data_IF_435288047336
#
_entry.id   IF_435288047336
#
_cell.length_a   1.000
_cell.length_b   1.000
_cell.length_c   1.000
_cell.angle_alpha   90.00
_cell.angle_beta   90.00
_cell.angle_gamma   90.00
#
_symmetry.space_group_name_H-M   'P 1'
#
loop_
_entity.id
_entity.type
_entity.pdbx_description
1 polymer ?
#
# COMPACT_ATOMS: atom_id res chain seq x y z
N UNK A 1 1.53 23.17 31.96
CA UNK A 1 1.47 21.69 31.04
C UNK A 1 0.16 22.18 30.06
N UNK A 2 0.27 22.48 28.82
CA UNK A 2 -0.68 22.74 28.01
C UNK A 2 -1.38 21.14 27.11
N UNK A 3 -2.08 20.98 27.33
CA UNK A 3 -2.27 19.93 26.38
C UNK A 3 -1.97 19.83 24.76
N UNK A 4 -1.17 18.47 24.29
CA UNK A 4 -1.25 18.38 23.23
C UNK A 4 -2.09 17.72 22.49
N UNK A 5 -2.55 18.74 21.15
CA UNK A 5 -3.39 18.21 20.56
C UNK A 5 -2.98 16.56 19.37
N UNK A 6 -3.84 15.63 20.23
CA UNK A 6 -3.51 14.61 19.05
C UNK A 6 -4.43 14.29 17.94
N UNK A 7 -3.87 15.15 17.02
CA UNK A 7 -4.33 14.86 15.15
C UNK A 7 -4.20 13.82 15.13
N UNK A 8 -5.47 12.63 15.35
CA UNK A 8 -6.08 11.30 14.72
C UNK A 8 -5.60 12.02 13.13
N UNK A 9 -4.49 11.39 12.07
CA UNK A 9 -4.62 11.20 10.84
C UNK A 9 -5.41 10.50 10.36
N UNK A 10 -6.82 10.35 10.12
CA UNK A 10 -7.54 9.46 9.57
C UNK A 10 -7.48 9.32 8.07
N UNK A 11 -7.33 7.98 7.49
CA UNK A 11 -6.98 7.95 5.75
C UNK A 11 -8.52 8.24 5.45
N UNK A 12 -8.25 8.98 4.27
CA UNK A 12 -10.12 8.95 3.27
C UNK A 12 -9.56 8.26 2.46
N UNK A 13 -10.68 7.51 2.71
CA UNK A 13 -11.04 6.41 1.98
C UNK A 13 -12.00 7.05 0.87
N UNK A 14 -11.67 7.10 -0.31
CA UNK A 14 -13.22 7.71 -1.39
C UNK A 14 -13.02 6.41 -2.59
N UNK A 15 -14.99 6.18 -2.15
CA UNK A 15 -15.44 5.34 -2.19
C UNK A 15 -16.58 6.13 -3.22
N UNK A 16 -17.16 5.78 -4.51
CA UNK A 16 -17.91 6.71 -5.10
C UNK A 16 -19.35 7.26 -4.43
N UNK A 17 -19.59 8.27 -3.88
CA UNK A 17 -20.84 8.23 -2.99
C UNK A 17 -20.90 8.21 -1.69
N UNK A 18 -19.56 7.80 -1.22
CA UNK A 18 -19.30 8.36 0.28
C UNK A 18 -18.16 8.05 0.75
N UNK A 19 -18.02 9.16 1.84
CA UNK A 19 -16.92 9.40 2.15
C UNK A 19 -16.97 8.77 3.66
N UNK A 20 -16.50 7.40 3.71
CA UNK A 20 -16.54 7.09 5.46
C UNK A 20 -15.11 7.18 5.91
N UNK A 21 -15.13 8.23 6.96
CA UNK A 21 -13.85 8.33 8.23
C UNK A 21 -14.19 7.16 8.76
N UNK A 22 -12.88 6.28 8.78
CA UNK A 22 -13.07 5.12 9.43
C UNK A 22 -12.61 5.72 10.92
N UNK A 23 -13.49 5.41 11.80
CA UNK A 23 -13.51 6.23 13.03
C UNK A 23 -12.62 4.75 14.30
N UNK A 24 -11.66 5.10 14.38
CA UNK A 24 -11.37 3.67 15.20
C UNK A 24 -11.53 3.30 16.56
N UNK A 25 -12.31 4.65 16.93
CA UNK A 25 -13.13 4.33 18.23
C UNK A 25 -14.68 3.70 17.94
N UNK A 26 -15.07 4.21 17.04
CA UNK A 26 -16.54 2.98 16.54
C UNK A 26 -16.60 1.48 16.09
N UNK A 27 -15.09 1.40 15.67
CA UNK A 27 -15.03 0.09 14.57
C UNK A 27 -14.37 -0.70 15.77
N UNK A 28 -13.83 -0.76 16.71
CA UNK A 28 -13.18 -1.87 17.62
C UNK A 28 -13.17 -3.50 17.37
N UNK A 29 -12.04 -3.62 16.13
CA UNK A 29 -12.33 -4.97 16.32
C UNK A 29 -12.65 -5.38 15.05
N UNK A 30 -12.69 -4.69 13.94
CA UNK A 30 -13.41 -4.52 12.65
C UNK A 30 -12.33 -4.05 11.75
N UNK A 31 -11.60 -4.65 11.40
CA UNK A 31 -10.50 -4.44 10.42
C UNK A 31 -11.39 -4.30 8.67
N UNK A 32 -10.90 -2.52 8.01
CA UNK A 32 -12.06 -2.20 6.95
C UNK A 32 -11.14 -2.98 5.54
N UNK A 33 -12.19 -3.71 4.94
CA UNK A 33 -11.93 -4.22 4.12
C UNK A 33 -12.26 -3.43 2.70
N UNK A 34 -11.55 -2.70 2.10
CA UNK A 34 -11.03 -2.01 1.12
C UNK A 34 -12.10 -2.50 0.01
N UNK A 35 -12.88 -2.41 -1.06
CA UNK A 35 -13.55 -2.99 -1.74
C UNK A 35 -12.54 -2.58 -2.95
N UNK A 36 -11.99 -1.06 -3.29
CA UNK A 36 -11.86 -0.77 -4.44
C UNK A 36 -10.10 0.38 -3.85
N UNK A 37 -8.45 0.15 -4.15
CA UNK A 37 -7.98 1.23 -4.02
C UNK A 37 -7.14 1.69 -5.43
N UNK A 38 -6.36 2.63 -5.01
CA UNK A 38 -5.82 3.42 -6.41
C UNK A 38 -6.20 4.24 -7.17
N UNK A 39 -6.34 5.44 -7.59
CA UNK A 39 -6.67 6.48 -8.49
C UNK A 39 -6.29 6.56 -9.58
N UNK A 40 -6.62 6.12 -10.74
CA UNK A 40 -6.35 6.40 -12.11
C UNK A 40 -5.75 7.26 -12.64
N UNK A 41 -6.07 8.81 -12.14
CA UNK A 41 -5.78 10.38 -12.45
C UNK A 41 -4.21 10.62 -12.25
N UNK A 42 -4.28 9.91 -10.90
CA UNK A 42 -2.76 10.04 -10.13
C UNK A 42 -1.66 9.39 -10.34
N UNK A 43 -1.55 8.45 -11.16
CA UNK A 43 -0.59 7.25 -11.59
C UNK A 43 -0.44 6.10 -10.18
N UNK A 44 -1.46 6.13 -9.63
CA UNK A 44 -1.21 5.67 -8.16
C UNK A 44 -1.53 4.00 -9.10
N UNK A 45 -1.82 3.85 -10.47
CA UNK A 45 -1.77 2.25 -10.79
C UNK A 45 -0.38 2.08 -11.29
N UNK A 46 0.43 2.80 -10.50
CA UNK A 46 2.28 2.55 -11.19
C UNK A 46 2.60 1.24 -10.14
N UNK A 47 3.88 0.41 -10.12
CA UNK A 47 4.59 -0.16 -9.52
C UNK A 47 4.20 0.55 -7.90
N UNK A 48 5.04 1.77 -8.02
CA UNK A 48 5.32 2.55 -6.55
C UNK A 48 3.89 2.77 -5.84
N UNK A 49 2.65 2.82 -6.86
CA UNK A 49 1.56 3.69 -6.12
C UNK A 49 0.80 2.39 -5.48
N UNK A 50 0.95 0.91 -6.22
CA UNK A 50 0.42 -0.10 -5.31
C UNK A 50 0.94 -0.61 -4.35
N UNK A 51 2.83 -0.46 -4.57
CA UNK A 51 3.87 -0.46 -2.90
C UNK A 51 3.19 0.39 -1.86
N UNK A 52 2.75 1.70 -2.30
CA UNK A 52 2.35 2.63 -1.27
C UNK A 52 0.69 2.23 -0.71
N UNK A 53 -0.41 1.57 -1.32
CA UNK A 53 -1.12 0.75 -0.94
C UNK A 53 -0.95 0.04 0.05
N UNK A 54 -0.03 -1.04 -0.57
CA UNK A 54 -0.10 -2.32 0.24
C UNK A 54 0.82 -2.15 1.46
N UNK A 55 1.17 -1.35 1.45
CA UNK A 55 1.94 -1.03 3.13
C UNK A 55 1.63 -0.58 3.57
N UNK A 56 -0.04 0.18 3.50
CA UNK A 56 -0.89 0.85 4.01
C UNK A 56 -1.74 -0.55 4.99
N UNK A 57 -2.26 -1.13 4.15
CA UNK A 57 -3.27 -2.50 3.66
C UNK A 57 -2.57 -3.12 5.46
N UNK A 58 -1.16 -3.52 4.91
CA UNK A 58 -0.09 -4.34 5.24
C UNK A 58 -0.42 -3.47 7.16
N UNK A 59 -0.35 -2.49 7.38
CA UNK A 59 0.02 -1.61 8.59
C UNK A 59 -1.26 -1.59 9.19
N UNK A 60 -2.19 -1.31 8.78
CA UNK A 60 -3.64 -1.65 9.58
C UNK A 60 -4.81 -3.13 9.31
N UNK A 61 -3.38 -3.96 9.20
CA UNK A 61 -3.82 -4.97 9.44
C UNK A 61 -5.98 -5.34 8.11
N UNK A 62 -5.44 -4.88 7.11
CA UNK A 62 -6.60 -4.26 6.43
C UNK A 62 -6.75 -5.01 5.36
N UNK A 63 -7.25 -5.96 4.59
CA UNK A 63 -7.46 -6.14 2.97
C UNK A 63 -7.99 -5.13 2.16
N UNK A 64 -7.68 -5.28 1.15
CA UNK A 64 -7.78 -4.38 -0.28
C UNK A 64 -7.78 -4.82 -1.65
N UNK A 65 -9.01 -4.80 -2.69
CA UNK A 65 -8.57 -5.01 -3.59
C UNK A 65 -8.21 -3.84 -4.51
N UNK A 66 -7.13 -3.84 -5.26
CA UNK A 66 -7.16 -3.27 -6.46
C UNK A 66 -7.58 -2.64 -7.36
N UNK A 67 -7.96 -1.40 -7.85
CA UNK A 67 -9.15 -1.07 -8.58
C UNK A 67 -8.55 -1.17 -10.13
N UNK A 68 -9.95 -1.58 -10.76
CA UNK A 68 -10.20 -1.77 -12.06
C UNK A 68 -10.69 -0.74 -12.96
N UNK A 69 -9.96 0.82 -13.30
CA UNK A 69 -10.61 1.32 -13.81
C UNK A 69 -10.88 1.18 -15.51
N UNK A 70 -10.57 -0.18 -16.26
CA UNK A 70 -10.88 -0.60 -17.71
C UNK A 70 -12.49 -1.12 -17.75
N UNK A 71 -12.78 -0.37 -18.78
CA UNK A 71 -13.85 -0.74 -19.28
C UNK A 71 -14.35 -2.14 -20.13
N UNK A 72 -14.92 -3.00 -20.55
CA UNK A 72 -15.75 -3.84 -21.56
C UNK A 72 -14.48 -5.01 -21.43
N UNK A 73 -13.94 -5.42 -22.39
CA UNK A 73 -12.85 -6.51 -22.45
C UNK A 73 -11.79 -6.61 -21.72
N UNK A 74 -11.48 -5.28 -21.18
CA UNK A 74 -10.19 -4.62 -19.93
C UNK A 74 -10.59 -4.65 -18.58
N UNK A 75 -11.48 -4.59 -18.27
CA UNK A 75 -12.51 -5.09 -17.42
C UNK A 75 -11.81 -6.16 -16.55
N UNK A 76 -12.51 -7.23 -17.79
CA UNK A 76 -12.26 -8.61 -17.59
C UNK A 76 -11.33 -9.45 -18.14
N UNK A 77 -10.00 -8.83 -18.57
CA UNK A 77 -9.34 -9.77 -19.04
C UNK A 77 -7.94 -9.54 -18.78
N UNK A 78 -7.65 -9.08 -18.25
CA UNK A 78 -6.41 -7.92 -17.42
C UNK A 78 -6.49 -7.88 -16.29
N UNK A 79 -7.02 -8.69 -15.18
CA UNK A 79 -6.67 -8.44 -13.84
C UNK A 79 -6.04 -6.99 -12.99
N UNK A 80 -7.25 -6.17 -13.59
CA UNK A 80 -6.88 -4.48 -13.06
C UNK A 80 -5.58 -4.45 -13.28
N UNK A 81 -4.76 -4.14 -14.82
CA UNK A 81 -3.74 -4.52 -15.75
C UNK A 81 -2.78 -4.81 -14.87
N UNK A 82 -2.89 -5.99 -14.11
CA UNK A 82 -1.63 -6.70 -13.95
C UNK A 82 -0.91 -7.79 -15.59
N UNK A 83 -1.50 -8.12 -16.49
CA UNK A 83 -0.70 -8.52 -17.46
C UNK A 83 -1.60 -7.76 -18.74
N UNK A 84 -0.66 -7.51 -19.58
CA UNK A 84 -0.73 -6.64 -20.93
C UNK A 84 -1.61 -7.71 -21.56
N UNK A 85 -2.25 -7.79 -23.01
CA UNK A 85 -2.48 -8.89 -23.62
C UNK A 85 -2.56 -7.85 -25.20
N UNK A 86 -1.70 -9.00 -26.25
CA UNK A 86 -1.57 -8.30 -27.35
C UNK A 86 -1.98 -9.92 -28.39
N UNK A 87 -3.02 -9.57 -29.06
CA UNK A 87 -3.66 -10.34 -29.83
C UNK A 87 -3.89 -11.43 -28.87
N UNK A 88 -3.93 -12.53 -28.66
CA UNK A 88 -4.09 -13.80 -27.62
C UNK A 88 -2.94 -13.92 -26.50
N UNK A 89 -1.80 -13.41 -26.68
CA UNK A 89 -0.64 -13.53 -25.75
C UNK A 89 -1.08 -12.32 -24.23
N UNK A 90 -0.30 -13.23 -23.58
CA UNK A 90 -0.52 -12.05 -22.59
C UNK A 90 1.24 -11.62 -21.77
N UNK A 91 1.47 -10.84 -21.67
CA UNK A 91 2.96 -10.46 -20.56
C UNK A 91 2.64 -9.56 -19.58
N UNK A 92 3.77 -9.84 -18.88
CA UNK A 92 3.38 -9.17 -17.31
C UNK A 92 3.94 -7.85 -17.36
N UNK A 93 3.49 -7.41 -16.45
CA UNK A 93 3.52 -5.82 -16.42
C UNK A 93 4.71 -5.10 -15.65
N UNK A 94 5.10 -4.21 -15.24
CA UNK A 94 5.90 -4.10 -13.94
C UNK A 94 5.25 -4.26 -12.44
N UNK A 95 3.93 -3.77 -12.30
CA UNK A 95 3.20 -4.13 -11.28
C UNK A 95 2.98 -5.74 -11.04
N UNK A 96 2.70 -7.11 -12.39
CA UNK A 96 2.87 -8.08 -11.91
C UNK A 96 4.01 -9.03 -11.21
N UNK A 97 5.23 -8.22 -11.72
CA UNK A 97 6.72 -8.28 -10.92
C UNK A 97 6.19 -7.62 -9.57
N UNK A 98 6.05 -6.88 -9.26
CA UNK A 98 5.73 -6.20 -7.73
C UNK A 98 4.96 -6.98 -6.90
N UNK A 99 3.62 -7.37 -7.15
CA UNK A 99 2.88 -7.68 -6.66
C UNK A 99 3.34 -9.53 -6.49
N UNK A 100 3.96 -9.93 -7.38
CA UNK A 100 4.59 -11.45 -7.11
C UNK A 100 5.92 -11.77 -6.09
N UNK A 101 6.33 -9.75 -5.80
CA UNK A 101 7.61 -10.04 -5.21
C UNK A 101 7.08 -10.03 -3.62
N UNK A 102 5.81 -9.30 -3.71
CA UNK A 102 5.40 -8.89 -2.35
C UNK A 102 4.74 -10.31 -1.92
N UNK A 103 4.23 -10.88 -3.05
CA UNK A 103 3.86 -12.23 -2.44
C UNK A 103 4.71 -13.31 -2.05
N UNK A 104 6.35 -13.45 -2.67
CA UNK A 104 6.84 -14.20 -2.45
C UNK A 104 7.84 -13.72 -1.36
N UNK A 105 8.62 -12.69 -1.69
CA UNK A 105 9.46 -12.16 -0.78
C UNK A 105 8.65 -11.38 0.91
N UNK A 106 7.85 -11.31 1.15
CA UNK A 106 7.00 -10.48 2.50
C UNK A 106 6.59 -11.57 3.16
N UNK A 107 7.30 -12.32 3.65
CA UNK A 107 7.30 -13.03 4.63
C UNK A 107 7.57 -13.08 6.37
N UNK A 108 6.96 -13.52 6.72
CA UNK A 108 6.86 -13.58 8.26
C UNK A 108 6.31 -12.94 9.32
N UNK A 109 6.18 -12.41 10.64
CA UNK A 109 5.82 -10.76 11.01
C UNK A 109 6.15 -9.86 10.66
N UNK A 110 5.67 -9.33 10.30
CA UNK A 110 5.82 -7.73 10.33
C UNK A 110 6.32 -7.04 11.41
N UNK A 111 6.94 -5.99 10.58
CA UNK A 111 7.88 -5.06 11.87
C UNK A 111 6.90 -3.76 11.72
N UNK A 112 7.52 -2.73 13.07
CA UNK A 112 6.69 -1.84 13.34
C UNK A 112 7.45 -0.85 12.25
N UNK A 113 6.75 -0.09 11.03
CA UNK A 113 7.26 0.79 10.26
C UNK A 113 6.62 2.62 11.06
N UNK A 114 7.25 3.67 10.72
CA UNK A 114 6.68 5.10 10.92
C UNK A 114 6.77 5.50 9.86
N UNK A 115 6.01 6.07 8.98
CA UNK A 115 5.53 6.94 7.96
C UNK A 115 6.63 7.71 7.90
N UNK A 116 7.15 8.20 6.12
CA UNK A 116 7.37 9.55 5.74
C UNK A 116 6.37 11.18 6.76
N UNK A 117 7.75 11.96 7.01
CA UNK A 117 6.90 13.19 7.53
C UNK A 117 5.77 13.87 6.83
N UNK A 118 5.63 13.96 5.34
CA UNK A 118 4.69 14.11 4.31
C UNK A 118 3.56 13.02 4.23
N UNK A 119 3.95 11.97 4.32
CA UNK A 119 2.75 10.89 4.27
C UNK A 119 3.00 10.03 2.99
N UNK A 120 3.72 10.81 2.03
CA UNK A 120 3.70 10.37 0.58
C UNK A 120 4.99 8.87 0.39
N UNK A 121 5.55 8.84 1.00
CA UNK A 121 6.47 7.60 0.97
C UNK A 121 5.94 6.55 2.13
N UNK A 122 5.89 5.49 2.11
CA UNK A 122 5.54 4.20 2.74
C UNK A 122 6.50 3.25 2.93
N UNK A 123 6.52 2.39 4.07
CA UNK A 123 7.41 1.22 4.49
C UNK A 123 7.36 0.37 4.50
N UNK A 124 6.82 -0.95 4.20
CA UNK A 124 6.67 -2.28 5.01
C UNK A 124 7.71 -3.23 4.98
N UNK A 125 7.57 -3.76 6.26
CA UNK A 125 9.05 -4.62 6.19
C UNK A 125 8.94 -5.94 7.01
N UNK A 126 9.87 -6.88 6.20
CA UNK A 126 9.33 -8.47 7.12
C UNK A 126 10.44 -8.83 7.37
N UNK A 127 11.23 -9.22 8.89
CA UNK A 127 11.94 -10.10 8.89
C UNK A 127 11.81 -11.14 8.29
N UNK A 128 12.01 -11.42 6.84
CA UNK A 128 11.94 -12.96 6.71
C UNK A 128 13.04 -13.55 7.56
N UNK A 129 12.89 -14.82 6.69
CA UNK A 129 14.21 -16.19 7.07
C UNK A 129 15.56 -16.08 6.85
N UNK A 130 15.95 -14.45 6.14
CA UNK A 130 16.58 -14.28 5.68
C UNK A 130 16.57 -13.80 4.20
N UNK A 131 16.96 -12.99 3.22
CA UNK A 131 16.94 -11.78 3.98
C UNK A 131 15.89 -10.99 4.61
N UNK A 132 16.45 -9.48 5.47
CA UNK A 132 15.28 -8.98 5.89
C UNK A 132 15.01 -7.83 4.90
N UNK A 133 13.85 -7.94 4.42
CA UNK A 133 12.85 -7.87 3.01
C UNK A 133 12.41 -6.51 3.14
N UNK A 134 12.70 -4.96 2.51
CA UNK A 134 11.80 -3.68 2.41
C UNK A 134 11.34 -3.54 1.36
N UNK A 135 10.01 -2.96 1.40
CA UNK A 135 9.23 -3.07 0.50
C UNK A 135 8.63 -1.45 0.71
N UNK A 136 8.98 -1.05 -0.35
CA UNK A 136 8.82 0.64 -0.19
C UNK A 136 8.07 1.06 -1.43
N UNK A 137 6.88 2.36 -1.02
CA UNK A 137 6.01 3.00 -2.45
C UNK A 137 6.39 4.39 -2.09
N UNK A 138 5.32 4.99 -2.98
CA UNK A 138 5.40 6.91 -3.23
C UNK A 138 4.02 6.93 -3.97
N UNK A 139 3.31 7.74 -3.15
CA UNK A 139 2.52 8.56 -4.39
C UNK A 139 3.27 9.26 -5.51
N UNK A 140 2.62 9.57 -6.21
CA UNK A 140 3.08 10.65 -7.42
C UNK A 140 3.49 11.72 -6.80
N UNK A 141 4.34 12.62 -6.90
CA UNK A 141 4.73 13.84 -6.29
C UNK A 141 5.18 14.64 -7.25
N UNK A 142 4.82 15.81 -7.52
CA UNK A 142 5.66 16.92 -8.36
C UNK A 142 7.07 16.50 -7.77
N UNK A 143 7.98 16.22 -8.44
CA UNK A 143 9.38 16.94 -7.88
C UNK A 143 10.46 15.20 -7.57
N UNK A 144 11.00 15.40 -6.60
CA UNK A 144 12.36 14.22 -6.41
C UNK A 144 11.56 14.19 -5.29
N UNK A 145 11.04 12.88 -4.41
CA UNK A 145 10.50 11.93 -3.61
C UNK A 145 11.98 11.73 -2.90
N UNK A 146 12.70 12.03 -2.02
CA UNK A 146 13.60 11.51 -1.25
C UNK A 146 13.04 10.70 -0.26
N UNK A 147 13.66 9.58 0.44
CA UNK A 147 12.81 9.30 1.38
C UNK A 147 14.19 7.93 1.93
N UNK A 148 14.48 8.80 3.43
CA UNK A 148 15.74 7.63 4.27
C UNK A 148 14.54 6.47 5.07
N UNK A 149 15.28 5.47 4.69
CA UNK A 149 14.60 4.06 5.61
C UNK A 149 15.81 3.97 6.67
N UNK A 150 15.61 4.69 7.91
CA UNK A 150 16.22 4.06 9.30
C UNK A 150 16.13 3.11 9.92
N UNK A 151 16.76 1.73 9.51
CA UNK A 151 16.34 0.85 10.77
C UNK A 151 17.16 0.52 12.05
N UNK A 152 16.25 0.33 12.89
CA UNK A 152 16.81 0.17 14.24
C UNK A 152 16.55 -0.86 14.66
N UNK A 153 17.43 -1.76 15.20
CA UNK A 153 17.26 -3.17 16.03
C UNK A 153 17.52 -2.74 17.48
N UNK A 154 16.43 -3.30 18.79
CA UNK A 154 16.45 -3.30 19.49
C UNK A 154 17.26 -3.96 20.15
N UNK A 155 18.53 -4.31 20.72
CA UNK A 155 18.83 -5.46 21.47
C UNK A 155 18.62 -5.08 23.37
N UNK A 156 18.01 -5.69 23.54
CA UNK A 156 17.94 -5.80 25.49
C UNK A 156 19.40 -6.36 25.50
N UNK A 157 20.05 -5.64 26.59
CA UNK A 157 21.51 -5.93 26.89
C UNK A 157 21.18 -7.08 27.70
N UNK A 158 21.08 -8.12 28.23
CA UNK A 158 21.47 -9.23 28.66
C UNK A 158 22.17 -8.87 30.41
#
# INVERSE_FOLDING_TARGET
MTPIFTGVSGILILQWGYTSQFNPSRDRGATPNINEYSWAVNHEQSPAGAAFYISQLECLDSQGLHANWGSGSLLQGLIANLPIKKNDEYSSTGKWHEYTYYYKEMRGQRVVTTPSADEFFKVYATPGWEPFVVFTGSQLQRGIIVGDVWISVWHERL
#
